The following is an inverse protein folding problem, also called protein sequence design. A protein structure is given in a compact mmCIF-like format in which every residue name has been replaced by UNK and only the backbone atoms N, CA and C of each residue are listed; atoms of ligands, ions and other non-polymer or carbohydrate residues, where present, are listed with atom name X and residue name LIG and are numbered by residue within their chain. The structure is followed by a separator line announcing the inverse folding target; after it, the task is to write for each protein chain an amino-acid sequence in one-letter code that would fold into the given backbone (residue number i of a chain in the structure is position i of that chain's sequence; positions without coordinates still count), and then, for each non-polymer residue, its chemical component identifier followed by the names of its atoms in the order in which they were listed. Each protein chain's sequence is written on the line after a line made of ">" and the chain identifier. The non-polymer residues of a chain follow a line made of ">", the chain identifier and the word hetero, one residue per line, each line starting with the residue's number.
data_IF_474040959667
#
_entry.id   IF_474040959667
#
_cell.length_a   1.000
_cell.length_b   1.000
_cell.length_c   1.000
_cell.angle_alpha   90.00
_cell.angle_beta   90.00
_cell.angle_gamma   90.00
#
_symmetry.space_group_name_H-M   'P 1'
#
loop_
_entity.id
_entity.type
_entity.pdbx_description
1 polymer ?
#
# COMPACT_ATOMS: atom_id res chain seq x y z
N UNK A 1 -28.28 7.24 -11.90
CA UNK A 1 -26.85 7.37 -11.00
C UNK A 1 -26.71 8.51 -10.77
N UNK A 2 -27.16 9.68 -10.24
CA UNK A 2 -27.07 11.04 -10.18
C UNK A 2 -26.10 11.62 -9.66
N UNK A 3 -24.71 11.65 -10.35
CA UNK A 3 -23.77 12.25 -9.98
C UNK A 3 -24.22 13.67 -9.61
N UNK A 4 -24.14 14.32 -8.34
CA UNK A 4 -24.29 15.97 -7.74
C UNK A 4 -22.65 16.65 -8.03
N UNK A 5 -23.32 17.97 -8.89
CA UNK A 5 -21.89 18.51 -9.26
C UNK A 5 -21.03 19.10 -7.80
N UNK A 6 -20.17 19.03 -7.36
CA UNK A 6 -19.22 19.63 -5.96
C UNK A 6 -19.65 21.01 -6.02
N UNK A 7 -21.29 21.55 -5.18
CA UNK A 7 -21.21 22.73 -4.22
C UNK A 7 -21.73 21.68 -3.11
N UNK A 8 -21.29 22.34 -1.92
CA UNK A 8 -22.00 21.57 -0.57
C UNK A 8 -23.56 22.31 -0.36
N UNK A 9 -24.15 21.35 -0.12
CA UNK A 9 -26.13 22.14 -0.09
C UNK A 9 -25.70 22.96 1.11
N UNK A 10 -26.76 23.99 1.18
CA UNK A 10 -26.36 24.83 2.76
C UNK A 10 -27.35 23.70 3.65
N UNK A 11 -26.73 24.08 4.78
CA UNK A 11 -26.66 23.25 6.21
C UNK A 11 -28.39 23.49 6.13
N UNK A 12 -29.33 22.47 6.24
CA UNK A 12 -31.04 22.43 6.37
C UNK A 12 -30.66 21.89 7.93
N UNK A 13 -31.36 22.70 8.89
CA UNK A 13 -31.77 22.65 10.36
C UNK A 13 -32.36 21.32 10.75
N UNK A 14 -31.32 20.78 11.63
CA UNK A 14 -32.26 19.98 12.70
C UNK A 14 -32.98 18.51 12.30
N UNK A 15 -32.79 17.67 11.63
CA UNK A 15 -33.38 16.36 11.47
C UNK A 15 -32.30 15.86 11.58
N UNK A 16 -32.26 14.97 12.60
CA UNK A 16 -31.14 13.97 12.96
C UNK A 16 -29.64 14.51 12.09
N UNK A 17 -28.65 14.88 12.54
CA UNK A 17 -27.78 15.28 11.62
C UNK A 17 -26.97 13.79 11.13
N UNK A 18 -26.86 12.93 9.69
CA UNK A 18 -25.98 12.02 9.11
C UNK A 18 -24.69 12.29 9.95
N UNK A 19 -23.94 11.25 9.91
CA UNK A 19 -22.64 10.67 10.53
C UNK A 19 -21.87 11.21 9.13
N UNK A 20 -21.08 12.23 9.41
CA UNK A 20 -20.65 12.70 7.91
C UNK A 20 -18.72 11.99 8.04
N UNK A 21 -18.83 11.17 6.98
CA UNK A 21 -16.87 10.13 7.30
C UNK A 21 -16.07 10.73 5.84
N UNK A 22 -15.59 11.26 6.04
CA UNK A 22 -14.09 11.73 4.80
C UNK A 22 -12.85 10.73 4.39
N UNK A 23 -12.80 9.93 3.49
CA UNK A 23 -11.21 9.32 3.06
C UNK A 23 -10.99 9.81 2.41
N UNK A 24 -9.67 10.39 2.48
CA UNK A 24 -9.07 11.56 1.69
C UNK A 24 -7.94 10.20 0.96
N UNK A 25 -8.11 10.39 -0.11
CA UNK A 25 -7.19 9.01 -1.65
C UNK A 25 -8.25 7.89 -1.62
N UNK A 26 -8.26 7.80 -3.12
CA UNK A 26 -9.17 6.39 -3.51
C UNK A 26 -8.20 5.53 -4.33
N UNK A 27 -7.17 5.78 -3.78
CA UNK A 27 -6.16 3.82 -4.10
C UNK A 27 -6.84 2.83 -3.44
N UNK A 28 -6.17 1.67 -3.37
CA UNK A 28 -6.67 0.81 -2.60
C UNK A 28 -6.94 0.83 -1.25
N UNK A 29 -6.10 1.28 -0.39
CA UNK A 29 -5.96 1.81 0.98
C UNK A 29 -7.65 2.40 1.31
N UNK A 30 -8.26 3.54 0.25
CA UNK A 30 -8.91 4.07 0.08
C UNK A 30 -10.35 3.32 0.11
N UNK A 31 -10.14 2.34 -0.97
CA UNK A 31 -11.31 1.59 -1.47
C UNK A 31 -11.83 0.95 -0.70
N UNK A 32 -10.59 0.29 -0.03
CA UNK A 32 -10.71 -1.01 1.06
C UNK A 32 -11.56 -0.40 2.53
N UNK A 33 -11.18 1.05 2.74
CA UNK A 33 -11.62 1.44 3.73
C UNK A 33 -13.65 1.96 3.45
N UNK A 34 -13.67 2.06 2.09
CA UNK A 34 -14.74 2.88 2.09
C UNK A 34 -15.68 1.49 2.11
N UNK A 35 -15.18 -0.05 1.85
CA UNK A 35 -15.98 -1.04 1.50
C UNK A 35 -16.20 -1.43 3.50
N UNK A 36 -15.06 -1.46 3.56
CA UNK A 36 -15.11 -1.36 5.11
C UNK A 36 -16.12 -0.70 5.87
N UNK A 37 -16.10 0.20 5.69
CA UNK A 37 -17.29 1.13 6.21
C UNK A 37 -19.20 0.88 5.75
N UNK A 38 -18.56 0.66 4.44
CA UNK A 38 -20.17 0.25 3.92
C UNK A 38 -20.93 -0.62 4.25
N UNK A 39 -19.58 -1.62 5.26
CA UNK A 39 -19.83 -3.21 5.18
C UNK A 39 -20.27 -3.59 7.08
N UNK A 40 -19.58 -2.61 7.51
CA UNK A 40 -19.68 -2.58 9.07
C UNK A 40 -20.16 -1.38 9.46
N UNK A 41 -19.75 -0.12 9.43
CA UNK A 41 -20.73 0.72 9.73
C UNK A 41 -22.77 0.86 9.69
N UNK A 42 -23.74 0.42 10.67
CA UNK A 42 -24.50 0.07 10.77
C UNK A 42 -25.80 1.36 10.45
N UNK A 43 -25.14 2.01 10.63
CA UNK A 43 -26.13 3.45 10.73
C UNK A 43 -26.17 4.42 9.01
N UNK A 44 -27.25 4.85 8.86
CA UNK A 44 -27.37 6.06 8.30
C UNK A 44 -25.82 6.78 7.97
N UNK A 45 -25.38 7.35 6.58
CA UNK A 45 -23.78 8.17 6.77
C UNK A 45 -23.52 8.58 5.89
N UNK A 46 -23.13 9.89 5.39
CA UNK A 46 -22.68 10.46 4.23
C UNK A 46 -21.02 10.62 3.82
N UNK A 47 -20.59 9.49 3.36
CA UNK A 47 -19.29 9.33 2.86
C UNK A 47 -19.05 10.11 1.13
N UNK A 48 -17.76 10.81 1.93
CA UNK A 48 -16.95 11.68 0.88
C UNK A 48 -15.67 11.15 0.76
N UNK A 49 -15.29 10.65 -0.39
CA UNK A 49 -14.24 10.26 -1.09
C UNK A 49 -13.26 11.62 -1.99
N UNK A 50 -12.44 11.91 -0.77
CA UNK A 50 -11.29 13.18 -1.83
C UNK A 50 -10.59 12.43 -2.53
N UNK A 51 -10.30 13.03 -3.64
CA UNK A 51 -9.06 12.52 -5.23
C UNK A 51 -8.74 13.52 -5.83
N UNK A 52 -7.85 14.07 -5.83
CA UNK A 52 -7.78 15.16 -7.01
C UNK A 52 -7.33 14.31 -8.46
N UNK A 53 -6.95 13.25 -8.37
CA UNK A 53 -7.52 12.57 -9.57
C UNK A 53 -8.55 11.96 -9.78
N UNK A 54 -9.53 12.34 -10.44
CA UNK A 54 -10.93 11.19 -10.46
C UNK A 54 -11.50 10.59 -11.43
N UNK A 55 -9.90 9.89 -11.87
CA UNK A 55 -10.30 8.61 -12.30
C UNK A 55 -11.46 7.44 -11.66
N UNK A 56 -12.28 7.06 -12.73
CA UNK A 56 -13.15 5.98 -11.96
C UNK A 56 -12.58 4.47 -12.07
N UNK A 57 -11.76 4.31 -12.62
CA UNK A 57 -10.17 3.09 -12.78
C UNK A 57 -9.48 3.18 -11.33
N UNK A 58 -10.07 3.82 -10.24
CA UNK A 58 -9.08 3.94 -9.24
C UNK A 58 -7.50 4.71 -9.06
N UNK A 59 -7.57 5.60 -9.71
CA UNK A 59 -5.91 6.60 -9.56
C UNK A 59 -4.98 5.74 -9.76
N UNK A 60 -3.98 6.43 -10.04
CA UNK A 60 -2.95 5.56 -10.17
C UNK A 60 -2.64 4.18 -9.03
N UNK A 61 -3.17 4.72 -8.14
CA UNK A 61 -2.52 3.47 -7.03
C UNK A 61 -3.34 2.29 -7.29
N UNK A 62 -4.01 1.82 -8.37
CA UNK A 62 -4.71 0.51 -9.08
C UNK A 62 -4.15 0.00 -10.27
N UNK A 63 -4.40 1.64 -11.04
CA UNK A 63 -4.41 1.21 -12.41
C UNK A 63 -2.97 2.26 -12.81
N UNK A 64 -1.76 1.54 -13.05
CA UNK A 64 -0.99 1.73 -13.76
C UNK A 64 -1.38 1.09 -15.24
N UNK A 65 -1.58 2.06 -16.27
CA UNK A 65 -2.08 1.62 -17.36
C UNK A 65 -1.04 0.61 -18.23
N UNK A 66 -0.78 -0.35 -18.57
CA UNK A 66 0.49 -1.67 -18.79
C UNK A 66 0.59 -2.35 -17.24
N UNK A 67 0.16 -2.06 -16.20
CA UNK A 67 -0.22 -2.74 -14.87
C UNK A 67 0.70 -3.99 -15.47
N UNK A 68 1.99 -4.25 -14.80
CA UNK A 68 2.70 -5.48 -14.55
C UNK A 68 1.69 -6.14 -13.52
N UNK A 69 2.06 -7.79 -13.65
CA UNK A 69 1.85 -8.90 -13.17
C UNK A 69 1.64 -8.20 -11.60
N UNK A 70 0.89 -8.08 -10.79
CA UNK A 70 1.05 -8.31 -9.40
C UNK A 70 2.06 -9.38 -8.78
N UNK A 71 2.60 -8.99 -7.75
CA UNK A 71 3.65 -9.55 -7.25
C UNK A 71 3.18 -10.73 -5.80
N UNK A 72 1.74 -10.64 -5.99
CA UNK A 72 0.86 -11.46 -4.98
C UNK A 72 -0.39 -12.42 -6.13
N UNK A 73 0.17 -13.67 -5.33
CA UNK A 73 -0.98 -14.59 -6.00
C UNK A 73 -2.52 -14.27 -5.42
N UNK A 74 -3.00 -14.79 -6.55
CA UNK A 74 -4.51 -14.68 -6.35
C UNK A 74 -5.01 -14.93 -4.89
N UNK A 75 -4.95 -16.27 -4.20
CA UNK A 75 -5.26 -16.94 -3.26
C UNK A 75 -4.68 -15.43 -2.05
N UNK A 76 -3.86 -14.86 -2.60
CA UNK A 76 -3.54 -13.57 -1.36
C UNK A 76 -4.05 -12.35 -1.53
N UNK A 77 -4.89 -12.10 -2.22
CA UNK A 77 -5.79 -10.90 -3.00
C UNK A 77 -7.39 -10.84 -2.70
N UNK A 78 -7.83 -12.19 -1.97
CA UNK A 78 -9.54 -11.23 -1.55
C UNK A 78 -9.19 -10.01 -0.52
N UNK A 79 -10.26 -9.41 -0.49
CA UNK A 79 -10.82 -8.41 0.36
C UNK A 79 -11.37 -8.81 0.75
N UNK A 80 -12.20 -10.00 1.23
CA UNK A 80 -13.35 -10.30 1.78
C UNK A 80 -12.48 -10.89 3.38
N UNK A 81 -12.75 -10.25 4.25
CA UNK A 81 -12.18 -10.66 5.37
C UNK A 81 -12.31 -12.23 5.93
N UNK A 82 -13.37 -12.95 5.78
CA UNK A 82 -14.20 -14.21 5.83
C UNK A 82 -14.08 -15.16 4.32
N UNK A 83 -14.57 -14.71 3.54
CA UNK A 83 -14.15 -15.15 2.29
C UNK A 83 -13.19 -15.10 1.46
N UNK A 84 -11.84 -16.09 2.08
CA UNK A 84 -10.72 -16.33 1.79
C UNK A 84 -10.13 -16.34 0.26
N UNK A 85 -11.44 -16.76 -0.48
CA UNK A 85 -11.33 -17.27 -1.89
C UNK A 85 -12.45 -16.41 -2.78
N UNK A 86 -12.52 -15.43 -2.50
CA UNK A 86 -13.92 -14.44 -2.79
C UNK A 86 -13.16 -14.11 -4.28
N UNK A 87 -12.20 -13.49 -4.57
CA UNK A 87 -10.62 -13.26 -5.48
C UNK A 87 -11.12 -14.07 -6.04
N UNK A 88 -10.70 -15.25 -6.26
CA UNK A 88 -10.58 -16.22 -6.95
C UNK A 88 -11.97 -16.72 -7.44
N UNK A 89 -13.03 -16.88 -6.75
CA UNK A 89 -14.58 -17.36 -7.19
C UNK A 89 -15.01 -16.10 -8.26
N UNK A 90 -14.15 -14.76 -8.36
CA UNK A 90 -14.70 -13.61 -8.60
C UNK A 90 -14.10 -13.84 -10.72
N UNK A 91 -13.00 -14.31 -10.21
CA UNK A 91 -12.10 -14.07 -11.24
C UNK A 91 -12.27 -15.60 -12.34
N UNK A 92 -12.80 -16.41 -11.91
CA UNK A 92 -13.67 -17.74 -12.58
C UNK A 92 -14.65 -17.02 -12.90
N UNK A 93 -15.37 -16.80 -12.48
CA UNK A 93 -16.80 -16.41 -12.88
C UNK A 93 -16.73 -15.50 -13.94
N UNK A 94 -15.95 -14.02 -13.98
CA UNK A 94 -15.46 -12.91 -14.91
C UNK A 94 -14.66 -13.51 -16.10
N UNK A 95 -14.23 -15.11 -16.00
CA UNK A 95 -13.53 -15.55 -17.08
C UNK A 95 -12.11 -14.72 -17.98
N UNK A 96 -11.91 -13.78 -17.18
CA UNK A 96 -10.66 -12.84 -17.72
C UNK A 96 -9.95 -13.48 -17.14
N UNK A 97 -9.07 -14.06 -16.13
CA UNK A 97 -8.35 -15.01 -15.99
C UNK A 97 -7.10 -15.55 -16.85
N UNK A 98 -7.89 -16.05 -18.04
CA UNK A 98 -7.21 -16.38 -19.20
C UNK A 98 -6.59 -15.66 -19.76
N UNK A 99 -6.95 -13.94 -19.88
CA UNK A 99 -6.54 -12.90 -20.46
C UNK A 99 -5.62 -12.37 -20.06
N UNK A 100 -4.28 -12.86 -19.74
CA UNK A 100 -2.62 -12.07 -19.72
C UNK A 100 -2.57 -12.63 -18.33
N UNK A 101 -2.78 -13.67 -17.43
CA UNK A 101 -2.60 -13.99 -16.06
C UNK A 101 -1.29 -15.04 -16.50
N UNK A 102 -0.08 -14.77 -15.53
CA UNK A 102 0.92 -15.86 -15.58
C UNK A 102 0.43 -16.77 -14.82
N UNK A 103 -0.07 -17.99 -15.18
CA UNK A 103 -0.13 -19.63 -14.54
C UNK A 103 1.04 -19.43 -14.62
N UNK A 104 1.17 -20.60 -13.39
CA UNK A 104 2.63 -21.05 -13.60
C UNK A 104 2.48 -22.51 -13.83
N UNK A 105 2.52 -22.91 -15.36
CA UNK A 105 2.32 -24.00 -15.67
C UNK A 105 2.38 -25.18 -15.45
N UNK A 106 2.97 -25.18 -14.34
CA UNK A 106 3.38 -26.58 -13.10
C UNK A 106 1.97 -26.80 -11.96
N UNK A 107 1.50 -25.36 -12.33
CA UNK A 107 0.47 -25.98 -10.52
C UNK A 107 -0.81 -25.58 -11.21
N UNK A 108 -1.39 -24.96 -12.19
CA UNK A 108 -2.63 -25.71 -12.75
C UNK A 108 -3.93 -24.85 -12.44
N UNK A 109 -3.94 -24.79 -11.27
CA UNK A 109 -4.56 -23.72 -10.37
C UNK A 109 -4.91 -22.18 -10.31
N UNK A 110 -5.69 -21.68 -10.56
CA UNK A 110 -5.82 -20.23 -10.44
C UNK A 110 -5.04 -19.26 -9.44
N UNK A 111 -5.57 -20.33 -8.24
CA UNK A 111 -5.03 -19.71 -6.70
C UNK A 111 -3.48 -19.26 -6.56
N UNK A 112 -2.33 -20.27 -7.91
CA UNK A 112 -1.47 -19.95 -7.67
C UNK A 112 -1.05 -19.26 -8.96
N UNK A 113 -2.02 -18.13 -9.57
CA UNK A 113 -1.91 -17.11 -10.60
C UNK A 113 -1.31 -15.90 -10.03
N UNK A 114 -0.59 -15.15 -11.00
CA UNK A 114 -0.32 -14.04 -10.87
C UNK A 114 -1.09 -13.16 -11.72
N UNK A 115 -1.60 -11.85 -11.45
CA UNK A 115 -2.59 -11.07 -12.74
C UNK A 115 -2.36 -9.96 -12.89
N UNK A 116 -2.86 -9.51 -13.54
CA UNK A 116 -2.28 -7.94 -14.04
C UNK A 116 -3.12 -7.06 -13.08
N UNK A 117 -2.69 -5.76 -12.54
CA UNK A 117 -3.02 -4.85 -11.84
C UNK A 117 -4.70 -4.39 -12.08
N UNK A 118 -4.65 -4.12 -13.13
CA UNK A 118 -6.14 -3.53 -13.99
C UNK A 118 -7.56 -4.62 -13.39
N UNK A 119 -6.85 -6.39 -13.31
CA UNK A 119 -7.69 -6.99 -13.12
C UNK A 119 -8.12 -7.17 -11.72
N UNK A 120 -7.16 -7.21 -11.08
CA UNK A 120 -7.55 -7.26 -8.94
C UNK A 120 -7.96 -5.15 -9.02
N UNK A 121 -8.13 -4.45 -10.16
CA UNK A 121 -8.60 -3.31 -9.94
C UNK A 121 -9.90 -3.30 -10.10
N UNK A 122 -10.70 -3.84 -11.27
CA UNK A 122 -12.03 -4.24 -11.76
C UNK A 122 -12.69 -4.84 -10.30
N UNK A 123 -12.29 -5.91 -9.88
CA UNK A 123 -12.16 -7.19 -8.54
C UNK A 123 -12.96 -5.71 -7.53
N UNK A 124 -12.03 -4.61 -7.09
CA UNK A 124 -12.24 -4.36 -6.05
C UNK A 124 -13.36 -3.31 -6.50
N UNK A 125 -13.44 -2.24 -7.41
CA UNK A 125 -14.38 -1.48 -8.09
C UNK A 125 -16.04 -2.08 -7.93
N UNK A 126 -15.99 -3.53 -8.35
CA UNK A 126 -17.23 -4.18 -8.23
C UNK A 126 -17.72 -4.46 -6.84
N UNK A 127 -16.81 -4.70 -6.07
CA UNK A 127 -17.25 -5.37 -5.09
C UNK A 127 -17.56 -3.99 -3.83
N UNK A 128 -16.65 -2.82 -4.73
CA UNK A 128 -17.40 -1.30 -3.33
C UNK A 128 -18.83 -0.92 -4.51
N UNK A 129 -18.79 -1.63 -5.22
CA UNK A 129 -20.36 -1.19 -6.12
C UNK A 129 -21.19 -1.85 -5.56
N UNK A 130 -21.11 -3.27 -5.05
CA UNK A 130 -22.08 -4.14 -4.42
C UNK A 130 -22.07 -3.46 -2.99
N UNK A 131 -21.22 -3.41 -2.42
CA UNK A 131 -21.16 -2.40 -0.83
C UNK A 131 -22.21 -1.55 -1.06
N UNK A 132 -21.75 -0.76 -1.66
CA UNK A 132 -22.83 0.62 -2.26
C UNK A 132 -24.08 0.54 -2.48
N UNK A 133 -24.50 -0.42 -3.24
CA UNK A 133 -25.76 -0.82 -3.70
C UNK A 133 -26.59 -1.80 -2.92
N UNK A 134 -26.14 -2.11 -1.24
CA UNK A 134 -26.76 -2.59 -0.54
C UNK A 134 -27.01 -1.94 0.72
N UNK A 135 -26.40 -0.18 0.48
CA UNK A 135 -26.90 0.63 1.20
C UNK A 135 -27.31 1.78 0.60
N UNK A 136 -28.99 1.66 0.57
CA UNK A 136 -30.00 2.66 0.64
C UNK A 136 -30.06 3.70 1.52
N UNK A 137 -29.41 3.64 2.69
CA UNK A 137 -29.34 4.82 3.60
C UNK A 137 -27.89 5.37 3.69
N UNK A 138 -27.00 5.42 2.57
CA UNK A 138 -25.77 6.33 2.10
C UNK A 138 -25.62 6.88 1.52
N UNK A 139 -25.60 8.24 2.12
CA UNK A 139 -25.00 9.27 0.41
C UNK A 139 -24.00 9.19 0.47
N UNK A 140 -23.32 8.57 -1.10
CA UNK A 140 -21.94 8.89 -1.73
C UNK A 140 -21.40 10.12 -2.47
N UNK A 141 -20.44 10.72 -2.17
CA UNK A 141 -20.20 12.02 -2.74
C UNK A 141 -18.57 11.90 -3.37
N UNK A 142 -18.30 11.98 -4.55
CA UNK A 142 -16.60 11.92 -4.95
C UNK A 142 -16.18 13.37 -4.75
N UNK A 143 -15.05 14.18 -3.94
CA UNK A 143 -14.85 15.44 -4.61
C UNK A 143 -13.48 15.14 -4.89
N UNK A 144 -13.16 15.81 -6.16
CA UNK A 144 -12.36 16.01 -6.77
C UNK A 144 -10.78 17.03 -6.37
N UNK A 145 -11.26 17.50 -5.28
CA UNK A 145 -10.26 18.48 -4.57
C UNK A 145 -9.32 18.10 -3.45
N UNK A 146 -8.37 18.04 -3.55
CA UNK A 146 -7.18 17.87 -2.87
C UNK A 146 -7.59 18.64 -1.20
N UNK A 147 -7.35 17.47 -0.36
CA UNK A 147 -7.45 18.17 1.00
C UNK A 147 -6.41 18.34 1.60
N UNK A 148 -6.01 20.20 1.76
CA UNK A 148 -5.22 20.84 1.98
C UNK A 148 -4.68 20.75 3.84
N UNK A 149 -6.44 20.51 4.51
CA UNK A 149 -5.56 21.00 5.85
C UNK A 149 -6.79 20.05 6.93
N UNK A 150 -6.49 19.82 7.97
CA UNK A 150 -7.63 19.21 9.05
C UNK A 150 -7.04 19.36 10.20
N UNK A 151 -8.65 20.05 11.05
CA UNK A 151 -8.16 20.86 12.38
C UNK A 151 -9.16 20.06 13.17
N UNK A 152 -9.46 20.47 14.57
CA UNK A 152 -10.24 20.18 15.37
C UNK A 152 -11.35 21.02 14.84
N UNK A 153 -12.37 20.45 15.42
CA UNK A 153 -13.91 21.61 15.27
C UNK A 153 -14.13 22.16 16.68
N UNK A 154 -14.28 23.27 17.18
CA UNK A 154 -14.86 23.04 18.48
C UNK A 154 -15.71 22.42 19.56
N UNK A 155 -16.99 22.35 18.69
CA UNK A 155 -17.94 21.23 18.98
C UNK A 155 -17.87 19.99 18.76
N UNK A 156 -16.99 19.23 18.75
CA UNK A 156 -16.18 17.78 18.62
C UNK A 156 -16.19 17.59 16.76
N UNK A 157 -15.90 16.38 16.31
CA UNK A 157 -15.33 16.09 15.16
C UNK A 157 -14.02 16.97 14.36
N UNK A 158 -14.08 16.78 13.19
CA UNK A 158 -13.10 17.92 12.35
C UNK A 158 -13.54 18.43 11.29
N UNK A 159 -12.74 19.25 11.63
CA UNK A 159 -12.74 20.25 10.06
C UNK A 159 -11.84 19.83 8.87
N UNK A 160 -12.12 19.71 7.72
CA UNK A 160 -11.73 19.37 6.60
C UNK A 160 -11.55 20.77 5.31
N UNK A 161 -10.06 20.40 5.41
CA UNK A 161 -10.36 22.19 3.96
C UNK A 161 -10.39 21.00 2.81
N UNK A 162 -11.16 21.35 1.99
CA UNK A 162 -10.57 21.51 0.60
C UNK A 162 -11.19 22.40 -0.86
N UNK A 163 -10.87 22.37 -1.65
CA UNK A 163 -10.82 23.01 -2.70
C UNK A 163 -11.31 24.63 -2.18
N UNK A 164 -11.03 24.80 -1.12
CA UNK A 164 -10.79 26.19 -0.53
C UNK A 164 -12.30 26.43 0.62
N UNK A 165 -12.65 25.30 0.33
CA UNK A 165 -14.15 25.35 1.60
C UNK A 165 -13.44 24.42 2.79
N UNK A 166 -14.63 25.01 3.63
CA UNK A 166 -14.33 24.33 4.89
C UNK A 166 -15.87 23.25 5.45
N UNK A 167 -15.85 22.11 5.12
CA UNK A 167 -16.82 21.13 6.08
C UNK A 167 -16.33 20.75 6.94
N UNK A 168 -17.23 20.36 8.20
CA UNK A 168 -17.36 19.30 9.14
C UNK A 168 -17.25 17.77 9.17
N UNK A 169 -16.63 17.07 9.39
CA UNK A 169 -17.16 15.68 9.26
C UNK A 169 -16.60 15.24 11.03
N UNK A 170 -17.36 13.75 11.41
CA UNK A 170 -17.69 13.22 12.32
C UNK A 170 -16.38 11.99 12.22
N UNK A 171 -15.77 12.06 11.46
CA UNK A 171 -14.44 10.92 11.00
C UNK A 171 -13.60 11.44 9.95
N UNK A 172 -12.53 11.08 9.83
CA UNK A 172 -11.48 11.42 8.68
C UNK A 172 -10.27 10.29 8.70
N UNK A 173 -10.24 9.49 7.54
CA UNK A 173 -9.55 8.38 6.92
C UNK A 173 -8.82 9.08 6.19
N UNK A 174 -7.29 9.14 6.26
CA UNK A 174 -6.01 9.22 5.80
C UNK A 174 -5.61 7.89 4.91
N UNK A 175 -6.07 8.07 3.61
CA UNK A 175 -5.41 6.42 2.85
C UNK A 175 -4.50 6.99 1.93
N UNK A 176 -3.33 8.09 1.52
CA UNK A 176 -2.91 8.53 0.65
C UNK A 176 -1.59 7.81 0.39
N UNK A 177 -1.92 6.35 0.58
CA UNK A 177 -0.68 5.63 0.77
C UNK A 177 0.41 6.13 0.93
N UNK A 178 1.67 5.94 -0.25
CA UNK A 178 2.70 6.40 0.05
C UNK A 178 2.94 7.81 -0.38
N UNK A 179 1.87 8.69 -0.90
CA UNK A 179 1.98 10.29 -0.95
C UNK A 179 1.44 10.55 -2.41
N UNK A 180 0.82 11.56 -2.82
CA UNK A 180 0.61 12.15 -3.85
C UNK A 180 1.98 11.83 -4.79
N UNK A 181 2.03 10.98 -5.75
CA UNK A 181 3.10 11.28 -7.02
C UNK A 181 2.72 12.41 -8.24
N UNK A 182 4.04 13.36 -7.53
CA UNK A 182 3.70 14.55 -8.80
C UNK A 182 4.07 13.48 -10.14
N UNK A 183 2.61 14.00 -11.03
CA UNK A 183 2.89 13.22 -12.19
C UNK A 183 3.92 13.33 -13.56
N UNK A 184 4.90 14.34 -13.06
CA UNK A 184 6.14 14.30 -13.77
C UNK A 184 6.90 12.98 -14.02
N UNK A 185 6.66 11.94 -13.32
CA UNK A 185 7.46 10.75 -13.62
C UNK A 185 7.26 9.45 -14.60
N UNK A 186 6.21 9.82 -15.10
CA UNK A 186 5.37 9.20 -15.94
C UNK A 186 5.60 10.10 -17.64
N UNK A 187 6.06 11.50 -17.70
CA UNK A 187 6.24 12.51 -18.68
C UNK A 187 7.83 12.04 -19.46
N UNK A 188 8.22 10.92 -19.21
CA UNK A 188 9.76 11.01 -19.77
C UNK A 188 9.61 10.20 -20.99
N UNK A 189 10.44 10.46 -21.89
CA UNK A 189 10.87 9.96 -23.28
C UNK A 189 10.12 9.52 -23.83
N UNK A 190 9.35 10.31 -24.96
CA UNK A 190 8.67 9.66 -26.25
C UNK A 190 10.11 9.59 -26.88
N UNK A 191 10.54 8.29 -26.72
CA UNK A 191 11.87 7.77 -28.13
C UNK A 191 12.32 6.65 -27.13
N UNK A 192 13.04 5.66 -27.87
CA UNK A 192 14.21 4.48 -27.27
C UNK A 192 15.32 5.63 -27.10
N UNK A 193 15.77 5.17 -26.13
CA UNK A 193 17.25 5.38 -24.92
C UNK A 193 18.01 4.75 -25.39
N UNK A 194 19.21 5.02 -25.69
CA UNK A 194 20.27 3.82 -25.76
C UNK A 194 20.77 3.57 -24.24
N UNK A 195 20.58 4.63 -23.36
CA UNK A 195 21.10 3.86 -22.04
C UNK A 195 19.44 4.47 -21.17
N UNK A 196 19.11 3.92 -19.78
CA UNK A 196 18.44 4.03 -19.03
C UNK A 196 18.62 4.08 -17.78
N UNK A 197 18.32 4.78 -16.82
CA UNK A 197 18.88 4.41 -15.21
C UNK A 197 17.09 4.11 -14.72
N UNK A 198 17.59 3.22 -13.92
CA UNK A 198 16.26 3.15 -13.20
C UNK A 198 16.41 3.21 -11.61
N UNK A 199 16.09 3.87 -10.94
CA UNK A 199 16.44 4.07 -9.49
C UNK A 199 15.82 3.51 -8.23
N UNK A 200 15.88 2.23 -7.67
CA UNK A 200 15.31 1.63 -7.07
C UNK A 200 15.80 -0.04 -6.99
N UNK A 201 15.41 -0.92 -5.79
CA UNK A 201 15.92 -2.15 -5.67
C UNK A 201 14.42 -2.92 -5.44
N UNK A 202 13.50 -2.74 -5.67
CA UNK A 202 11.90 -3.54 -5.41
C UNK A 202 11.44 -4.04 -6.33
N UNK A 203 10.12 -4.38 -6.29
CA UNK A 203 9.35 -5.11 -7.59
C UNK A 203 8.91 -4.27 -8.70
N UNK A 204 8.98 -3.09 -8.26
CA UNK A 204 8.14 -2.15 -9.41
C UNK A 204 9.58 -1.18 -9.83
N UNK A 205 10.64 -1.29 -9.18
CA UNK A 205 12.00 -1.31 -10.36
C UNK A 205 12.14 -1.76 -10.97
N UNK A 206 12.22 -3.40 -10.99
CA UNK A 206 12.77 -4.43 -11.59
C UNK A 206 11.41 -4.62 -12.34
N UNK A 207 10.37 -4.50 -12.62
CA UNK A 207 9.37 -4.61 -13.68
C UNK A 207 9.71 -3.23 -14.13
N UNK A 208 9.67 -2.15 -14.16
CA UNK A 208 10.08 -1.12 -14.59
C UNK A 208 10.67 -1.33 -15.98
N UNK A 209 12.15 -1.37 -15.44
CA UNK A 209 13.19 -2.19 -16.16
C UNK A 209 13.30 -3.19 -16.94
N UNK A 210 12.42 -4.35 -16.92
CA UNK A 210 11.70 -5.11 -17.39
C UNK A 210 10.88 -4.52 -18.77
N UNK A 211 9.86 -3.35 -18.22
CA UNK A 211 9.16 -3.22 -19.33
C UNK A 211 9.73 -2.47 -20.55
N UNK A 212 10.74 -1.80 -19.92
CA UNK A 212 11.80 -0.56 -21.15
C UNK A 212 12.21 -1.70 -21.84
N UNK A 213 12.65 -2.81 -21.26
CA UNK A 213 13.62 -3.42 -22.50
C UNK A 213 12.58 -4.10 -23.38
N UNK A 214 11.53 -4.69 -22.93
CA UNK A 214 10.37 -4.84 -23.62
C UNK A 214 9.71 -4.17 -24.70
N UNK A 215 9.59 -3.32 -24.64
CA UNK A 215 8.94 -1.97 -25.20
C UNK A 215 9.97 -1.51 -26.73
N UNK A 216 11.15 -2.00 -25.85
CA UNK A 216 12.24 -1.49 -27.23
C UNK A 216 12.30 0.55 -26.19
N UNK A 217 11.86 0.41 -25.17
CA UNK A 217 11.74 2.13 -24.43
C UNK A 217 13.67 2.29 -24.01
N UNK A 218 14.73 0.59 -23.90
CA UNK A 218 15.77 1.11 -23.52
C UNK A 218 16.44 0.13 -24.19
N UNK A 219 17.83 0.38 -24.52
CA UNK A 219 18.36 -0.59 -25.13
C UNK A 219 19.39 -1.55 -24.08
N UNK A 220 19.96 -0.50 -23.21
CA UNK A 220 19.86 -1.19 -21.64
C UNK A 220 19.89 -0.06 -20.91
N UNK A 221 19.51 -0.82 -19.22
CA UNK A 221 18.67 -0.32 -18.50
C UNK A 221 19.85 -0.61 -17.30
N UNK A 222 20.71 0.14 -16.60
CA UNK A 222 21.06 0.46 -15.76
C UNK A 222 19.96 0.46 -13.73
N UNK A 223 19.82 -0.40 -13.66
CA UNK A 223 19.37 -0.40 -11.89
C UNK A 223 20.17 -0.17 -10.91
N UNK A 224 19.53 0.90 -10.16
CA UNK A 224 20.24 1.40 -9.13
C UNK A 224 19.49 0.73 -7.40
N UNK A 225 19.94 -0.17 -7.00
CA UNK A 225 19.73 -0.66 -5.60
C UNK A 225 20.60 0.25 -4.36
N UNK A 226 20.36 0.82 -3.85
CA UNK A 226 20.54 1.57 -2.79
C UNK A 226 21.49 0.25 -1.41
N UNK A 227 21.05 -0.88 -1.14
CA UNK A 227 21.42 -1.75 -0.83
C UNK A 227 22.02 -2.66 -1.58
N UNK A 228 22.12 -2.99 -2.32
CA UNK A 228 22.22 -4.15 -3.84
C UNK A 228 21.48 -5.36 -3.73
N UNK A 229 20.31 -5.31 -2.75
CA UNK A 229 19.69 -6.47 -2.93
C UNK A 229 18.55 -6.50 -3.93
N UNK A 230 18.25 -7.04 -4.73
CA UNK A 230 16.94 -7.55 -5.86
C UNK A 230 15.73 -8.27 -4.99
N UNK A 231 14.94 -8.39 -5.32
CA UNK A 231 13.46 -9.03 -4.88
C UNK A 231 14.03 -10.51 -5.55
N UNK A 232 13.59 -11.52 -4.29
CA UNK A 232 13.71 -13.06 -4.40
C UNK A 232 12.13 -13.69 -5.59
N UNK A 233 12.60 -14.61 -6.08
CA UNK A 233 11.17 -15.66 -6.73
C UNK A 233 10.30 -15.78 -5.79
N UNK A 234 9.38 -16.08 -6.51
CA UNK A 234 8.17 -17.24 -5.73
C UNK A 234 8.50 -18.59 -5.93
N UNK A 235 8.32 -19.57 -5.26
CA UNK A 235 8.38 -20.73 -6.20
C UNK A 235 7.41 -20.75 -6.76
N UNK A 236 7.72 -21.86 -7.62
CA UNK A 236 7.21 -22.71 -9.04
C UNK A 236 5.76 -22.73 -8.39
N UNK A 237 5.13 -23.94 -7.42
CA UNK A 237 4.26 -23.84 -6.89
C UNK A 237 4.01 -23.54 -6.05
N UNK A 238 2.67 -22.75 -5.45
CA UNK A 238 2.58 -22.11 -3.82
C UNK A 238 3.30 -22.99 -3.26
N UNK A 239 4.24 -22.59 -1.97
CA UNK A 239 4.21 -23.46 -0.67
C UNK A 239 3.19 -22.87 0.20
N UNK A 240 2.55 -23.74 1.05
CA UNK A 240 1.90 -23.76 2.48
C UNK A 240 2.82 -22.85 3.58
N UNK A 241 2.56 -22.52 4.29
CA UNK A 241 3.27 -21.61 5.81
C UNK A 241 3.58 -22.84 6.52
N UNK A 242 4.82 -22.76 6.90
CA UNK A 242 5.00 -23.87 7.51
C UNK A 242 5.07 -23.48 9.14
N UNK A 243 4.39 -23.88 9.43
CA UNK A 243 3.82 -22.97 11.13
C UNK A 243 5.16 -23.73 12.21
N UNK A 244 5.65 -22.99 12.86
CA UNK A 244 6.59 -23.42 13.75
C UNK A 244 6.06 -23.19 15.11
N UNK A 245 6.25 -24.61 15.72
CA UNK A 245 5.69 -24.60 17.20
C UNK A 245 6.01 -23.92 17.88
N UNK A 246 7.53 -23.21 17.80
CA UNK A 246 8.31 -22.53 18.54
C UNK A 246 7.99 -21.00 18.31
N UNK A 247 7.46 -20.34 19.45
CA UNK A 247 7.51 -18.63 19.98
C UNK A 247 9.13 -18.17 19.02
N UNK A 248 8.77 -17.13 18.62
CA UNK A 248 9.66 -16.51 18.25
C UNK A 248 10.26 -15.67 19.47
N UNK A 249 11.39 -15.80 19.36
CA UNK A 249 12.39 -14.82 20.68
C UNK A 249 11.88 -13.52 20.05
N UNK A 250 12.02 -13.06 21.84
CA UNK A 250 11.41 -11.64 21.67
C UNK A 250 12.78 -10.14 21.87
N UNK A 251 13.17 -10.60 20.84
CA UNK A 251 14.66 -9.88 20.31
C UNK A 251 14.92 -10.06 19.38
N UNK A 252 15.22 -8.88 18.30
CA UNK A 252 15.33 -8.66 17.03
C UNK A 252 16.54 -10.26 16.41
N UNK A 253 17.80 -9.74 17.14
CA UNK A 253 18.61 -10.81 17.15
C UNK A 253 18.72 -12.25 16.71
N UNK A 254 17.43 -12.46 17.94
CA UNK A 254 17.25 -13.51 18.22
C UNK A 254 15.88 -14.16 17.20
N UNK A 255 15.39 -13.29 16.89
CA UNK A 255 13.81 -13.62 16.15
C UNK A 255 14.82 -14.27 14.23
N UNK A 256 15.59 -12.99 14.04
CA UNK A 256 16.65 -13.18 12.73
C UNK A 256 17.31 -14.32 12.63
N UNK A 257 17.49 -14.59 13.66
CA UNK A 257 18.66 -16.12 14.11
C UNK A 257 18.04 -17.05 13.62
N UNK A 258 16.58 -17.39 14.35
CA UNK A 258 15.70 -18.42 14.11
C UNK A 258 15.11 -18.18 12.78
N UNK A 259 14.54 -17.40 12.30
CA UNK A 259 14.50 -17.28 10.89
C UNK A 259 15.76 -17.90 9.94
N UNK A 260 16.77 -17.55 10.18
CA UNK A 260 18.02 -17.75 8.99
C UNK A 260 17.85 -19.56 9.09
N UNK A 261 18.27 -19.98 11.05
CA UNK A 261 18.49 -20.97 10.66
C UNK A 261 17.05 -22.47 10.35
N UNK A 262 15.89 -21.70 10.56
CA UNK A 262 15.06 -22.34 10.11
C UNK A 262 15.14 -22.68 8.70
N UNK A 263 15.62 -21.39 7.92
CA UNK A 263 15.13 -21.64 6.12
C UNK A 263 16.76 -21.96 5.83
N UNK A 264 17.58 -22.20 6.15
CA UNK A 264 18.85 -23.18 5.97
C UNK A 264 18.31 -24.37 6.30
N UNK A 265 18.03 -24.44 7.12
CA UNK A 265 17.51 -26.34 7.33
C UNK A 265 16.30 -26.68 6.46
N UNK A 266 15.28 -25.78 6.12
CA UNK A 266 14.43 -25.97 4.70
C UNK A 266 15.29 -25.65 3.40
N UNK A 267 15.90 -25.27 3.33
CA UNK A 267 16.57 -25.56 1.76
C UNK A 267 17.84 -26.70 1.88
N UNK A 268 18.05 -26.80 2.95
CA UNK A 268 18.96 -28.69 3.08
C UNK A 268 18.08 -29.68 2.75
N UNK A 269 16.95 -29.94 3.47
CA UNK A 269 15.27 -30.75 3.02
C UNK A 269 14.91 -30.46 1.58
N UNK A 270 14.89 -29.10 1.14
CA UNK A 270 14.50 -29.30 -0.43
C UNK A 270 13.04 -28.40 -0.80
N UNK A 271 12.35 -28.32 0.59
CA UNK A 271 11.14 -27.32 1.17
C UNK A 271 11.00 -26.10 0.63
N UNK A 272 12.65 -25.73 0.75
CA UNK A 272 12.52 -24.36 0.48
C UNK A 272 12.45 -23.17 1.48
N UNK A 273 12.77 -22.12 1.80
CA UNK A 273 12.28 -20.92 3.06
C UNK A 273 11.71 -20.31 2.71
N UNK A 274 10.79 -20.49 1.93
CA UNK A 274 9.66 -19.68 1.89
C UNK A 274 8.57 -19.96 2.24
N UNK A 275 8.02 -20.90 2.55
CA UNK A 275 7.41 -21.38 3.94
C UNK A 275 7.37 -20.91 4.86
N UNK A 276 9.20 -20.76 5.65
CA UNK A 276 9.24 -20.24 6.80
C UNK A 276 9.09 -18.72 6.35
N UNK A 277 9.43 -18.19 6.12
CA UNK A 277 8.74 -16.32 5.83
C UNK A 277 7.46 -16.26 5.81
N UNK A 278 6.73 -17.02 5.16
CA UNK A 278 5.48 -16.83 5.51
C UNK A 278 5.00 -17.19 6.66
N UNK A 279 5.41 -18.27 7.33
CA UNK A 279 5.24 -18.14 8.90
C UNK A 279 5.89 -16.91 9.86
N UNK A 280 6.92 -16.59 9.61
CA UNK A 280 7.51 -15.54 10.19
C UNK A 280 6.75 -14.02 9.89
N UNK A 281 6.12 -14.00 8.87
CA UNK A 281 5.86 -12.56 8.90
C UNK A 281 4.28 -12.52 9.18
N UNK A 282 3.35 -13.84 9.46
CA UNK A 282 1.91 -13.46 10.12
C UNK A 282 2.56 -13.53 11.69
N UNK A 283 3.79 -13.64 12.25
CA UNK A 283 4.21 -13.50 13.70
C UNK A 283 4.49 -11.96 14.03
N UNK A 284 5.14 -11.38 12.98
CA UNK A 284 5.91 -10.12 12.73
C UNK A 284 5.52 -9.22 13.15
N UNK A 285 4.24 -8.86 13.45
CA UNK A 285 3.05 -8.00 13.91
C UNK A 285 3.73 -8.13 15.77
N UNK A 286 3.25 -9.51 16.25
CA UNK A 286 3.48 -9.91 18.01
C UNK A 286 4.96 -9.22 18.02
N UNK A 287 6.22 -9.83 16.97
CA UNK A 287 7.50 -9.36 17.61
C UNK A 287 7.41 -8.63 17.28
N UNK A 288 6.87 -7.16 16.41
CA UNK A 288 7.44 -5.78 16.32
C UNK A 288 6.92 -5.02 17.59
N UNK A 289 5.63 -5.48 18.28
CA UNK A 289 5.11 -4.76 19.12
C UNK A 289 5.97 -4.67 20.57
N UNK A 290 6.39 -6.04 20.73
CA UNK A 290 7.85 -6.39 21.60
C UNK A 290 9.25 -5.77 21.63
N UNK A 291 9.53 -5.25 20.50
CA UNK A 291 10.70 -4.99 20.32
C UNK A 291 10.94 -3.03 20.89
N UNK A 292 12.17 -3.21 21.06
CA UNK A 292 12.42 -1.77 21.44
C UNK A 292 12.50 -0.72 20.44
N UNK A 293 12.50 0.64 20.97
CA UNK A 293 12.39 1.65 19.61
C UNK A 293 14.04 1.65 18.91
N UNK A 294 15.28 1.31 19.80
CA UNK A 294 16.68 0.58 19.35
C UNK A 294 16.35 -0.48 18.28
N UNK A 295 15.68 -1.34 18.83
CA UNK A 295 15.32 -3.09 18.09
C UNK A 295 15.01 -2.10 16.52
N UNK A 296 13.97 -1.28 16.49
CA UNK A 296 12.99 -1.28 15.45
C UNK A 296 14.28 -0.11 14.83
N UNK A 297 14.90 0.70 15.26
CA UNK A 297 15.66 1.69 14.21
C UNK A 297 16.81 0.72 13.20
N UNK A 298 17.45 -0.21 14.52
CA UNK A 298 18.43 -1.34 14.10
C UNK A 298 17.83 -2.38 12.87
N UNK A 299 16.51 -2.74 12.65
CA UNK A 299 16.27 -3.29 12.16
C UNK A 299 15.95 -2.65 10.49
N UNK A 300 15.43 -1.26 10.99
CA UNK A 300 15.17 -0.21 9.75
C UNK A 300 16.58 -0.45 9.10
N UNK A 301 17.62 0.01 9.73
CA UNK A 301 19.03 0.10 9.17
C UNK A 301 19.73 -0.96 8.11
N UNK A 302 19.79 -2.15 9.27
CA UNK A 302 20.38 -3.02 8.39
C UNK A 302 20.04 -4.56 8.28
N UNK A 303 18.33 -4.85 8.40
CA UNK A 303 18.03 -6.28 8.22
C UNK A 303 16.66 -5.61 7.22
N UNK A 304 16.18 -4.47 7.23
CA UNK A 304 14.77 -4.22 6.27
C UNK A 304 14.76 -4.72 4.91
N UNK A 305 16.18 -4.18 4.20
CA UNK A 305 16.64 -4.37 3.00
C UNK A 305 16.90 -5.96 2.64
N UNK A 306 17.30 -6.75 3.62
CA UNK A 306 17.09 -8.02 3.56
C UNK A 306 15.80 -8.99 3.43
N UNK A 307 15.31 -8.47 4.30
CA UNK A 307 13.68 -8.88 4.46
C UNK A 307 12.63 -8.31 3.81
N UNK A 308 13.22 -7.04 3.23
CA UNK A 308 12.37 -6.66 2.05
C UNK A 308 12.24 -7.52 0.62
N UNK A 309 13.48 -7.76 0.94
CA UNK A 309 13.82 -8.41 -0.77
C UNK A 309 13.46 -9.77 -0.96
N UNK A 310 13.09 -10.57 0.40
CA UNK A 310 12.36 -11.71 1.02
C UNK A 310 11.22 -12.24 0.79
N UNK A 311 10.25 -10.80 1.32
CA UNK A 311 9.19 -10.44 1.60
C UNK A 311 7.83 -10.12 0.64
N UNK A 312 8.58 -9.05 -0.81
CA UNK A 312 8.36 -8.48 -1.78
C UNK A 312 9.38 -9.70 -2.74
N UNK A 313 8.51 -10.98 -3.10
CA UNK A 313 8.83 -11.58 -4.02
C UNK A 313 8.74 -11.38 -6.04
N UNK A 314 8.98 -11.73 -6.80
CA UNK A 314 8.74 -11.63 -8.23
C UNK A 314 7.85 -12.32 -8.25
N UNK A 315 7.17 -12.75 -9.37
CA UNK A 315 6.38 -14.02 -10.37
C UNK A 315 7.93 -14.73 -10.60
N UNK A 316 7.96 -15.93 -10.91
CA UNK A 316 8.98 -17.08 -11.08
C UNK A 316 9.23 -16.46 -12.48
N UNK A 317 8.35 -16.41 -13.71
CA UNK A 317 8.78 -16.15 -14.99
C UNK A 317 9.64 -14.39 -14.83
N UNK A 318 9.12 -13.49 -14.25
CA UNK A 318 9.51 -12.27 -14.00
C UNK A 318 10.91 -12.71 -13.08
N UNK A 319 10.90 -13.22 -12.61
CA UNK A 319 12.55 -13.34 -12.46
C UNK A 319 13.41 -14.21 -12.84
N UNK A 320 13.20 -14.99 -13.80
CA UNK A 320 13.81 -15.69 -14.83
C UNK A 320 13.98 -14.77 -15.98
N UNK A 321 13.15 -14.12 -16.48
CA UNK A 321 14.08 -13.07 -17.53
C UNK A 321 14.20 -11.98 -16.73
N UNK A 322 14.15 -11.20 -15.80
CA UNK A 322 15.48 -10.71 -14.78
C UNK A 322 16.48 -11.33 -14.75
N UNK A 323 17.14 -12.35 -14.54
CA UNK A 323 18.22 -13.70 -14.61
C UNK A 323 18.74 -13.34 -15.52
N UNK A 324 18.22 -13.42 -16.57
CA UNK A 324 18.48 -13.85 -18.04
C UNK A 324 19.02 -12.07 -18.33
N UNK A 325 18.05 -11.23 -18.56
CA UNK A 325 18.89 -9.70 -18.81
C UNK A 325 20.10 -9.32 -18.27
N UNK A 326 20.16 -9.91 -16.62
CA UNK A 326 21.24 -9.76 -15.79
C UNK A 326 22.86 -10.44 -16.80
N UNK A 327 22.18 -11.61 -16.75
CA UNK A 327 23.59 -12.37 -17.69
C UNK A 327 23.92 -12.11 -18.85
N UNK A 328 22.53 -11.43 -20.13
CA UNK A 328 23.12 -10.51 -21.15
C UNK A 328 23.68 -9.46 -20.95
N UNK A 329 23.88 -8.87 -20.21
CA UNK A 329 24.41 -7.81 -20.19
C UNK A 329 23.03 -6.07 -20.54
N UNK A 330 21.74 -7.10 -20.47
CA UNK A 330 20.43 -5.80 -20.74
C UNK A 330 20.41 -4.73 -20.11
N UNK A 331 20.93 -5.32 -18.37
CA UNK A 331 20.61 -4.57 -17.30
C UNK A 331 21.58 -4.95 -16.29
N UNK A 332 22.11 -4.03 -16.26
CA UNK A 332 23.64 -3.83 -15.27
C UNK A 332 23.16 -3.19 -13.56
N UNK A 333 23.37 -4.11 -12.74
CA UNK A 333 22.36 -3.71 -11.37
C UNK A 333 24.11 -2.99 -10.66
N UNK A 334 23.95 -2.01 -10.16
CA UNK A 334 24.57 -0.72 -9.27
C UNK A 334 24.12 -0.59 -7.89
N UNK A 335 25.28 -1.31 -6.96
CA UNK A 335 24.91 -0.53 -5.97
C UNK A 335 25.21 0.66 -5.18
N UNK A 336 24.57 1.60 -4.61
CA UNK A 336 25.13 2.78 -4.06
C UNK A 336 23.94 3.87 -3.85
N UNK A 337 23.88 5.28 -2.84
CA UNK A 337 22.90 5.71 -2.87
C UNK A 337 23.01 6.58 -4.07
N UNK A 338 21.86 7.42 -4.60
CA UNK A 338 21.24 8.52 -5.57
C UNK A 338 21.62 9.53 -4.76
N UNK A 339 22.46 10.63 -4.98
CA UNK A 339 22.62 11.50 -4.20
C UNK A 339 21.75 12.86 -4.97
N UNK A 340 21.89 12.88 -6.24
CA UNK A 340 20.96 13.60 -7.07
C UNK A 340 20.94 13.33 -8.40
N UNK A 341 19.78 13.58 -9.38
CA UNK A 341 18.82 13.33 -10.65
C UNK A 341 19.40 14.28 -10.69
N UNK A 342 19.86 14.27 -11.99
CA UNK A 342 20.07 15.73 -13.24
C UNK A 342 19.28 15.15 -14.67
N UNK A 343 19.09 15.83 -15.29
CA UNK A 343 18.52 15.54 -17.09
C UNK A 343 19.49 14.79 -17.10
N UNK A 344 20.33 14.33 -17.75
CA UNK A 344 21.08 13.77 -18.17
C UNK A 344 21.63 12.58 -17.26
N UNK A 345 21.48 12.45 -16.31
CA UNK A 345 21.70 11.23 -15.61
C UNK A 345 21.72 11.22 -13.88
N UNK A 346 22.52 10.27 -13.16
CA UNK A 346 22.27 10.58 -11.30
C UNK A 346 23.86 10.57 -10.67
N UNK A 347 24.35 11.19 -10.17
CA UNK A 347 25.37 10.86 -8.78
C UNK A 347 25.01 10.02 -8.03
N UNK A 348 25.94 9.22 -7.93
CA UNK A 348 25.71 7.95 -7.26
C UNK A 348 26.62 7.75 -6.20
N UNK A 349 26.70 7.63 -4.85
CA UNK A 349 27.55 7.48 -4.07
C UNK A 349 27.47 5.61 -3.81
N UNK A 350 29.04 5.53 -3.85
CA UNK A 350 28.87 3.98 -3.82
C UNK A 350 30.13 3.80 -2.76
N UNK A 351 30.37 2.56 -2.67
CA UNK A 351 32.05 2.74 -1.81
C UNK A 351 33.31 2.73 -2.20
N UNK A 352 33.64 3.14 -3.28
CA UNK A 352 34.47 3.74 -4.20
C UNK A 352 34.46 5.32 -4.30
N UNK A 353 33.38 6.34 -3.55
CA UNK A 353 33.31 7.05 -3.97
C UNK A 353 32.10 7.65 -4.23
N UNK A 354 32.32 9.11 -4.90
CA UNK A 354 30.86 9.67 -5.93
C UNK A 354 31.40 9.33 -7.11
N UNK A 355 30.40 8.73 -7.90
CA UNK A 355 30.68 8.73 -9.31
C UNK A 355 29.54 9.52 -10.27
N UNK A 356 29.59 9.46 -11.53
CA UNK A 356 28.66 10.23 -11.80
C UNK A 356 27.81 9.53 -13.03
N UNK A 357 26.88 8.49 -13.51
CA UNK A 357 26.57 7.81 -14.43
C UNK A 357 25.03 8.62 -15.50
N UNK A 358 25.62 8.63 -16.27
CA UNK A 358 24.66 9.14 -17.51
C UNK A 358 23.83 8.34 -18.35
N UNK A 359 23.03 8.64 -18.41
CA UNK A 359 21.95 7.99 -19.18
C UNK A 359 20.49 9.26 -20.02
N UNK A 360 20.30 8.84 -20.90
CA UNK A 360 18.87 9.44 -21.37
C UNK A 360 17.78 10.05 -21.29
N UNK A 361 17.18 8.53 -20.29
CA UNK A 361 15.96 8.45 -19.17
C UNK A 361 16.66 8.30 -17.85
N UNK A 362 16.19 8.90 -16.79
CA UNK A 362 15.95 8.72 -15.60
C UNK A 362 14.79 8.08 -15.06
N UNK A 363 14.51 7.24 -14.41
CA UNK A 363 13.27 7.10 -13.35
C UNK A 363 13.35 6.93 -12.14
N UNK A 364 13.07 7.51 -11.19
CA UNK A 364 12.92 7.43 -10.00
C UNK A 364 11.59 6.23 -9.68
N UNK A 365 11.79 5.30 -9.12
CA UNK A 365 11.17 3.91 -8.70
C UNK A 365 11.23 3.50 -7.46
N UNK A 366 12.14 4.19 -6.64
CA UNK A 366 12.19 4.14 -5.09
C UNK A 366 10.53 4.06 -5.01
N UNK A 367 10.56 3.34 -3.80
CA UNK A 367 9.25 3.68 -2.85
C UNK A 367 9.56 4.39 -1.79
N UNK A 368 9.16 5.61 -2.05
CA UNK A 368 9.29 6.51 -1.04
C UNK A 368 8.38 6.63 0.48
N UNK A 369 8.93 6.94 1.40
CA UNK A 369 8.30 6.92 2.73
C UNK A 369 6.88 7.50 2.50
N UNK A 370 5.64 7.38 3.35
CA UNK A 370 5.12 8.58 3.37
C UNK A 370 5.20 10.03 3.38
N UNK A 371 4.61 10.65 2.53
CA UNK A 371 4.90 12.25 2.02
C UNK A 371 4.87 13.19 3.34
N UNK A 372 5.23 12.51 4.55
CA UNK A 372 4.42 13.06 5.49
C UNK A 372 5.22 14.63 5.68
N UNK A 373 6.20 15.17 4.66
CA UNK A 373 6.57 16.93 4.44
C UNK A 373 5.47 17.43 4.11
N UNK A 374 4.56 16.83 2.92
CA UNK A 374 3.67 17.45 2.69
C UNK A 374 2.67 18.58 3.63
N UNK A 375 1.80 19.73 2.99
CA UNK A 375 1.54 21.05 3.63
C UNK A 375 0.23 20.34 4.45
N UNK A 376 -0.27 19.43 4.16
CA UNK A 376 -1.24 18.61 4.79
C UNK A 376 -0.76 17.85 6.42
N UNK A 377 -0.15 16.96 5.76
CA UNK A 377 0.96 16.33 7.16
C UNK A 377 1.43 17.33 7.98
N UNK A 378 2.21 18.15 8.06
CA UNK A 378 3.01 19.42 8.37
C UNK A 378 2.05 20.06 9.33
N UNK A 379 1.03 20.69 8.96
CA UNK A 379 -0.24 20.81 9.65
C UNK A 379 -0.03 20.04 10.57
N UNK A 380 -1.12 18.89 10.40
CA UNK A 380 -1.22 17.61 11.43
C UNK A 380 -0.53 17.53 12.58
N UNK A 381 1.02 17.93 11.98
CA UNK A 381 1.78 17.61 13.00
C UNK A 381 2.06 18.71 13.88
N UNK A 382 1.85 19.99 13.21
CA UNK A 382 2.09 21.13 13.80
C UNK A 382 1.51 21.48 14.86
N UNK A 383 -0.22 21.20 14.25
CA UNK A 383 -1.28 21.28 15.38
C UNK A 383 -1.27 19.82 16.41
N UNK A 384 -0.71 19.91 16.70
CA UNK A 384 -0.81 18.25 17.71
C UNK A 384 -2.21 17.64 16.96
N UNK A 385 -2.70 17.30 15.82
CA UNK A 385 -3.42 16.12 15.61
C UNK A 385 -3.15 14.65 15.46
N UNK A 386 -1.45 14.84 15.25
CA UNK A 386 -1.13 13.10 15.24
C UNK A 386 0.69 13.94 15.32
N UNK A 387 1.42 12.80 15.27
CA UNK A 387 2.91 12.91 15.48
C UNK A 387 3.43 11.58 14.19
N UNK A 388 4.80 11.71 13.90
CA UNK A 388 5.30 10.70 13.45
C UNK A 388 5.44 9.53 14.32
N UNK A 389 5.90 8.60 13.66
CA UNK A 389 6.40 7.03 14.29
C UNK A 389 7.78 7.66 14.71
N UNK A 390 8.42 6.54 15.50
CA UNK A 390 9.65 6.76 16.26
C UNK A 390 10.48 6.66 14.69
N UNK A 391 10.25 5.66 13.85
CA UNK A 391 10.69 5.34 12.75
C UNK A 391 11.19 6.60 11.57
N UNK A 392 10.10 7.44 11.68
CA UNK A 392 9.98 8.70 10.82
C UNK A 392 9.19 8.00 8.94
N UNK A 393 8.42 7.27 9.42
CA UNK A 393 8.37 5.95 8.49
C UNK A 393 6.80 6.50 7.77
N UNK A 394 5.94 7.12 9.16
CA UNK A 394 4.39 7.36 8.47
C UNK A 394 3.91 7.72 9.93
N UNK A 395 2.45 7.92 10.23
CA UNK A 395 1.84 8.56 11.00
C UNK A 395 2.06 7.43 12.56
N UNK A 396 2.47 7.60 13.65
CA UNK A 396 1.79 6.79 14.77
C UNK A 396 0.56 7.13 14.88
N UNK A 397 -0.13 5.29 15.09
CA UNK A 397 -1.35 4.84 14.96
C UNK A 397 -1.44 3.47 15.94
N UNK A 398 -2.13 3.20 16.33
CA UNK A 398 -2.94 2.24 17.25
C UNK A 398 -3.23 0.57 16.04
N UNK A 399 -3.23 -0.17 16.43
CA UNK A 399 -3.54 -1.59 15.59
C UNK A 399 -5.12 -1.54 14.44
N UNK A 400 -5.62 -0.57 14.43
CA UNK A 400 -7.09 -0.14 13.81
C UNK A 400 -6.80 1.54 12.88
N UNK A 401 -5.80 1.64 12.87
CA UNK A 401 -4.99 2.72 12.07
C UNK A 401 -5.59 4.20 13.22
N UNK A 402 -5.97 4.36 14.27
CA UNK A 402 -6.23 5.43 15.01
C UNK A 402 -5.34 6.06 15.04
N UNK A 403 -5.18 7.47 14.78
CA UNK A 403 -4.56 8.30 15.22
C UNK A 403 -4.14 8.36 16.58
N UNK A 404 -2.60 8.53 17.24
CA UNK A 404 -2.11 8.02 18.34
C UNK A 404 -1.40 9.40 18.71
N UNK A 405 -1.47 10.41 19.83
CA UNK A 405 -0.64 11.50 19.94
C UNK A 405 -0.46 11.33 21.47
N UNK A 406 1.05 10.80 21.69
CA UNK A 406 1.27 10.86 23.47
C UNK A 406 0.12 10.01 23.91
N UNK A 407 -0.43 10.34 24.85
CA UNK A 407 -1.60 9.57 25.16
C UNK A 407 -3.02 9.08 24.55
N UNK A 408 -3.13 10.46 23.75
CA UNK A 408 -4.35 10.66 23.44
C UNK A 408 -4.67 9.94 21.98
N UNK A 409 -6.08 9.36 22.10
CA UNK A 409 -6.09 9.14 20.92
C UNK A 409 -7.41 9.82 20.30
N UNK A 410 -7.50 10.25 18.60
CA UNK A 410 -8.23 10.84 18.22
C UNK A 410 -9.11 9.72 18.09
N UNK A 411 -10.70 9.76 18.61
CA UNK A 411 -10.95 8.86 17.96
C UNK A 411 -12.04 8.66 16.79
N UNK A 412 -11.94 10.25 15.93
CA UNK A 412 -12.83 10.00 14.49
C UNK A 412 -11.21 10.36 13.38
N UNK A 413 -10.15 9.98 13.99
CA UNK A 413 -8.90 10.23 13.01
C UNK A 413 -8.09 9.11 13.00
N UNK A 414 -7.97 8.62 11.86
CA UNK A 414 -7.32 7.74 11.34
C UNK A 414 -6.34 7.60 10.11
N UNK A 415 -5.08 6.92 10.11
CA UNK A 415 -3.93 7.04 8.94
C UNK A 415 -4.35 5.45 8.47
N UNK A 416 -4.36 5.13 7.58
CA UNK A 416 -4.36 3.42 7.15
C UNK A 416 -3.48 3.38 6.18
N UNK A 417 -3.48 2.18 6.31
CA UNK A 417 -2.34 1.14 4.63
C UNK A 417 -0.89 1.88 5.12
N UNK A 418 -0.17 2.44 4.03
CA UNK A 418 1.14 3.01 4.21
C UNK A 418 1.75 3.85 5.17
N UNK A 419 0.61 4.49 5.49
CA UNK A 419 0.79 5.69 6.59
C UNK A 419 1.25 5.30 7.76
N UNK A 420 0.71 3.61 7.88
CA UNK A 420 0.86 3.15 9.40
C UNK A 420 2.50 2.45 9.31
N UNK A 421 3.29 2.41 8.51
CA UNK A 421 4.35 2.14 8.51
C UNK A 421 5.26 1.60 9.23
N UNK A 422 5.79 3.03 10.51
CA UNK A 422 6.45 2.73 11.21
C UNK A 422 5.73 2.17 12.75
N UNK A 423 4.81 2.35 12.83
CA UNK A 423 3.71 1.62 14.39
C UNK A 423 3.37 -0.13 13.94
N UNK A 424 2.98 -0.56 12.55
CA UNK A 424 2.38 -1.38 12.17
C UNK A 424 3.28 -2.30 10.78
N UNK A 425 4.34 -3.23 11.20
CA UNK A 425 4.67 -3.61 10.04
C UNK A 425 3.55 -4.57 9.04
N UNK A 426 4.01 -4.57 7.81
CA UNK A 426 3.85 -4.93 6.65
C UNK A 426 2.31 -4.40 5.87
N UNK A 427 2.09 -3.32 6.65
CA UNK A 427 0.58 -2.79 6.42
C UNK A 427 0.84 -2.51 5.29
N UNK A 428 1.42 -1.93 4.22
CA UNK A 428 1.38 -2.42 2.87
C UNK A 428 1.31 -3.22 1.96
N UNK A 429 0.56 -4.51 2.94
CA UNK A 429 -0.03 -5.94 1.91
C UNK A 429 -1.54 -5.50 2.16
N UNK A 430 -1.52 -6.15 1.16
CA UNK A 430 -3.49 -6.16 0.24
C UNK A 430 -3.91 -7.02 2.11
N UNK A 431 -3.89 -8.36 2.61
CA UNK A 431 -4.38 -8.88 3.67
C UNK A 431 -4.30 -7.42 4.50
N UNK A 432 -3.51 -6.84 5.24
CA UNK A 432 -3.17 -6.18 6.36
C UNK A 432 -3.52 -4.93 6.20
N UNK A 433 -3.96 -4.52 5.06
CA UNK A 433 -5.08 -3.67 4.92
C UNK A 433 -6.18 -3.48 5.13
N UNK A 434 -6.59 -4.82 4.60
CA UNK A 434 -8.14 -5.44 4.19
C UNK A 434 -8.44 -5.57 6.04
N UNK A 435 -7.89 -6.45 6.66
CA UNK A 435 -7.81 -5.90 8.32
C UNK A 435 -7.95 -4.95 8.97
N UNK A 436 -6.81 -4.13 8.95
CA UNK A 436 -7.20 -2.67 9.55
C UNK A 436 -8.49 -2.31 8.58
N UNK A 437 -8.91 -2.06 7.77
CA UNK A 437 -9.79 -1.59 7.09
C UNK A 437 -11.31 -1.81 7.75
N UNK A 438 -11.39 -2.99 8.02
CA UNK A 438 -12.51 -3.58 8.87
C UNK A 438 -12.47 -3.65 9.83
N UNK A 439 -10.91 -3.58 11.12
CA UNK A 439 -11.10 -2.94 12.02
C UNK A 439 -10.97 -1.90 12.43
N UNK A 440 -10.78 -0.55 11.54
CA UNK A 440 -10.97 0.98 11.68
C UNK A 440 -12.51 0.97 11.79
N UNK A 441 -13.14 0.53 10.71
CA UNK A 441 -14.60 0.99 11.00
C UNK A 441 -15.61 0.38 12.13
N UNK A 442 -14.57 -0.78 12.25
CA UNK A 442 -15.52 -1.35 13.69
C UNK A 442 -15.12 -0.39 15.32
N UNK A 443 -14.04 0.01 15.12
CA UNK A 443 -13.97 0.68 16.36
C UNK A 443 -14.58 2.74 15.66
N UNK A 444 -14.47 2.71 14.73
CA UNK A 444 -15.67 4.14 14.86
C UNK A 444 -16.61 3.74 15.18
N UNK A 445 -17.39 2.69 14.37
CA UNK A 445 -18.92 2.21 15.06
C UNK A 445 -18.99 2.12 16.31
N UNK A 446 -18.17 1.22 17.18
CA UNK A 446 -18.23 1.29 18.64
C UNK A 446 -17.89 3.11 19.44
N UNK A 447 -17.44 4.00 18.64
CA UNK A 447 -17.30 4.92 19.93
C UNK A 447 -18.45 6.34 19.44
N UNK A 448 -19.20 5.94 18.29
CA UNK A 448 -20.50 6.75 18.04
C UNK A 448 -21.62 6.09 18.41
N UNK A 449 -22.24 6.00 19.69
CA UNK A 449 -23.11 5.72 20.57
C UNK A 449 -24.45 5.83 19.38
N UNK A 450 -25.46 4.99 19.04
CA UNK A 450 -26.68 5.28 18.50
C UNK A 450 -27.25 6.58 18.73
N UNK A 451 -27.15 7.53 18.45
CA UNK A 451 -28.22 9.00 18.77
C UNK A 451 -29.57 8.31 19.97
N UNK A 452 -29.71 8.13 20.87
CA UNK A 452 -30.64 7.91 21.77
C UNK A 452 -31.66 8.29 21.54
N UNK A 453 -32.78 7.84 20.34
CA UNK A 453 -34.23 8.39 20.15
C UNK A 453 -34.58 8.59 21.32
N UNK A 454 -34.23 9.68 22.33
CA UNK A 454 -35.42 10.24 23.30
C UNK A 454 -37.00 9.74 23.20
N UNK A 455 -36.86 8.45 23.50
CA UNK A 455 -38.50 8.30 23.75
C UNK A 455 -39.01 9.06 25.16
N UNK A 456 -39.71 10.17 24.39
CA UNK A 456 -40.94 10.71 25.35
C UNK A 456 -42.22 10.73 24.86
N UNK A 457 -42.66 9.40 25.95
CA UNK A 457 -44.19 9.17 25.44
C UNK A 457 -45.36 10.36 26.28
#
# INVERSE_FOLDING_TARGET
>A
MTLVPSHFAPQSKETGALARIAVVGRGFTGMMTAIALLKTFDRPFHLVLHDPYPRIDGGEGLAHAASPLLNSRVRDLSIDPVLRDDFRAWLEADGRWNDGAQTDAAAGAVDHAFVPGEIFSAYVYQRFAEALRGRTDVIMQISADSVTAVERHPQGGLNVFSGGERARFDAVFFATGYGLRDGREDAGAQGAAAEAIVIGGGVYAVDRALRLLASGGAAHVTLISASGFLPQPHTAAAVGTVVSDRPLPNTLRGAFRSLREAANRAAADGSGWQGIMNDFRQRAGDLWRGLTPEERRRFKRHVKPIYDSHRNRLPPAQYARLREAIASGEITVRKGKVERIATNGVLLSTAGGLQVLAAEQTIDCRIRSADLDSPLFRALFSSGLAQRDELDLGVFVDCSGRVVNGKDRFEGLFAMGPLGLGSLPDIDLVPQIVTQAYAAAAALAEHQPASAHGGQA
#
